data_IF_003736505075
#
_entry.id   IF_003736505075
#
_cell.length_a   1.000
_cell.length_b   1.000
_cell.length_c   1.000
_cell.angle_alpha   90.00
_cell.angle_beta   90.00
_cell.angle_gamma   90.00
#
_symmetry.space_group_name_H-M   'P 1'
#
loop_
_entity.id
_entity.type
_entity.pdbx_description
1 polymer ?
#
# COMPACT_ATOMS: atom_id res chain seq x y z
N UNK A 1 -3.95 23.75 7.00
CA UNK A 1 -4.30 24.14 8.42
C UNK A 1 -3.68 23.61 9.18
N UNK A 2 -4.56 22.18 9.44
CA UNK A 2 -4.36 21.06 10.66
C UNK A 2 -2.96 20.59 10.61
N UNK A 3 -2.86 19.99 9.10
CA UNK A 3 -1.35 19.50 9.06
C UNK A 3 -0.43 20.32 8.89
N UNK A 4 -0.10 21.42 8.36
CA UNK A 4 0.56 22.72 8.37
C UNK A 4 0.67 23.27 10.07
N UNK A 5 0.32 23.34 10.81
CA UNK A 5 -0.01 23.79 12.06
C UNK A 5 0.74 22.78 13.05
N UNK A 6 0.38 21.49 13.31
CA UNK A 6 1.51 20.95 13.76
C UNK A 6 2.66 20.41 13.24
N UNK A 7 3.12 20.39 11.95
CA UNK A 7 4.05 20.21 11.64
C UNK A 7 5.31 21.27 11.90
N UNK A 8 4.37 22.72 12.01
CA UNK A 8 5.28 23.72 12.64
C UNK A 8 5.44 23.93 13.97
N UNK A 9 4.48 23.19 14.82
CA UNK A 9 4.37 23.28 16.22
C UNK A 9 6.23 22.48 16.72
N UNK A 10 6.39 21.84 16.04
CA UNK A 10 7.37 21.09 16.06
C UNK A 10 8.89 21.78 15.94
N UNK A 11 9.22 23.18 16.05
CA UNK A 11 10.76 23.50 16.50
C UNK A 11 9.97 23.71 18.03
N UNK A 12 9.40 23.59 19.09
CA UNK A 12 9.57 23.48 20.12
C UNK A 12 9.96 22.15 20.85
N UNK A 13 11.21 21.67 21.29
CA UNK A 13 11.90 21.30 21.90
C UNK A 13 10.63 20.11 22.75
N UNK A 14 10.38 18.80 22.70
CA UNK A 14 10.01 18.43 23.47
C UNK A 14 10.74 17.13 24.24
N UNK A 15 10.58 17.22 25.62
CA UNK A 15 10.90 16.39 26.52
C UNK A 15 10.19 14.97 26.76
N UNK A 16 10.47 14.26 27.37
CA UNK A 16 10.12 13.16 27.52
C UNK A 16 8.92 12.50 27.57
N UNK A 17 7.75 13.67 27.22
CA UNK A 17 6.36 13.27 27.26
C UNK A 17 5.15 13.70 25.94
N UNK A 18 4.57 12.74 25.86
CA UNK A 18 3.67 12.81 24.27
C UNK A 18 2.59 13.42 23.85
N UNK A 19 3.20 14.85 24.63
CA UNK A 19 2.10 15.72 24.48
C UNK A 19 2.05 16.38 23.60
N UNK A 20 1.84 15.84 22.31
CA UNK A 20 1.72 16.34 20.82
C UNK A 20 2.74 15.65 19.68
N UNK A 21 2.58 14.61 19.86
CA UNK A 21 2.48 13.44 18.63
C UNK A 21 1.59 13.72 18.07
N UNK A 22 1.52 13.87 16.62
CA UNK A 22 0.73 13.71 15.45
C UNK A 22 0.70 12.09 15.19
N UNK A 23 -0.75 11.48 15.42
CA UNK A 23 -1.24 9.93 14.89
C UNK A 23 -2.30 10.50 13.92
N UNK A 24 -2.19 11.09 12.80
CA UNK A 24 -3.21 11.02 12.18
C UNK A 24 -3.49 9.80 11.11
N UNK A 25 -5.37 9.78 11.22
CA UNK A 25 -5.26 8.75 9.95
C UNK A 25 -6.63 9.81 8.74
N UNK A 26 -6.03 9.56 7.54
CA UNK A 26 -6.71 10.54 6.25
C UNK A 26 -7.31 9.24 5.36
N UNK A 27 -8.80 8.37 5.89
CA UNK A 27 -9.30 7.74 5.24
C UNK A 27 -10.54 8.67 4.21
N UNK A 28 -10.55 7.77 3.01
CA UNK A 28 -11.48 8.38 1.53
C UNK A 28 -11.38 7.35 0.72
N UNK A 29 -12.28 7.33 -0.19
CA UNK A 29 -12.46 6.32 -1.30
C UNK A 29 -11.68 6.58 -1.96
N UNK A 30 -11.72 5.60 -3.16
CA UNK A 30 -11.06 5.62 -4.11
C UNK A 30 -11.17 6.85 -5.15
N UNK A 31 -10.75 8.01 -5.49
CA UNK A 31 -10.07 9.18 -6.42
C UNK A 31 -10.94 10.56 -5.07
N UNK A 32 -10.56 10.69 -4.27
CA UNK A 32 -10.44 11.60 -3.06
C UNK A 32 -9.82 12.50 -3.32
N UNK A 33 -8.79 12.14 -3.67
CA UNK A 33 -7.48 13.39 -3.60
C UNK A 33 -6.68 12.81 -2.58
N UNK A 34 -6.60 11.72 -1.77
CA UNK A 34 -5.52 11.36 -0.67
C UNK A 34 -3.82 11.39 -1.26
N UNK A 35 -3.82 10.96 -2.43
CA UNK A 35 -2.07 11.12 -3.09
C UNK A 35 -1.60 12.37 -3.97
N UNK A 36 -3.41 13.57 -4.10
CA UNK A 36 -2.69 15.06 -4.16
C UNK A 36 -2.37 15.30 -2.79
N UNK A 37 -3.14 15.18 -1.99
CA UNK A 37 -2.38 15.29 -0.60
C UNK A 37 -1.42 14.97 0.19
N UNK A 38 -1.12 13.79 -0.07
CA UNK A 38 0.24 13.47 0.13
C UNK A 38 1.55 14.40 -0.51
N UNK A 39 0.96 14.54 -1.65
CA UNK A 39 1.98 15.78 -2.54
C UNK A 39 2.30 16.88 -2.47
N UNK A 40 0.70 17.51 -1.88
CA UNK A 40 1.16 18.85 -1.37
C UNK A 40 1.77 18.72 -0.07
N UNK A 41 1.73 18.35 0.81
CA UNK A 41 2.32 18.02 1.86
C UNK A 41 4.10 17.90 1.47
N UNK A 42 4.13 17.00 0.87
CA UNK A 42 5.71 17.04 0.41
C UNK A 42 6.29 18.38 0.03
N UNK A 43 5.60 18.91 -0.64
CA UNK A 43 6.04 19.94 -1.45
C UNK A 43 6.21 20.86 -0.09
N UNK A 44 5.06 20.95 0.37
CA UNK A 44 5.55 21.93 2.10
C UNK A 44 6.95 21.96 2.66
N UNK A 45 7.07 20.47 2.61
CA UNK A 45 8.77 19.71 3.57
C UNK A 45 9.72 20.12 2.59
N UNK A 46 9.59 20.39 1.15
CA UNK A 46 10.58 20.68 0.22
C UNK A 46 10.71 22.40 0.53
N UNK A 47 9.63 22.75 0.67
CA UNK A 47 9.91 24.06 0.14
C UNK A 47 10.77 25.03 1.24
N UNK A 48 10.10 24.17 2.73
CA UNK A 48 11.00 24.50 3.77
C UNK A 48 12.08 23.92 4.33
N UNK A 49 12.50 23.23 3.25
CA UNK A 49 13.52 22.64 3.67
C UNK A 49 13.91 21.71 5.11
N UNK A 50 12.95 20.75 4.77
CA UNK A 50 12.71 19.88 5.93
C UNK A 50 12.92 18.55 5.51
N UNK A 51 12.73 17.94 4.23
CA UNK A 51 12.40 17.00 3.43
C UNK A 51 13.26 15.90 4.08
N UNK A 52 14.68 15.77 4.29
CA UNK A 52 15.48 14.89 5.40
C UNK A 52 14.58 14.42 6.88
N UNK A 53 13.40 15.21 7.16
CA UNK A 53 12.99 14.43 7.94
C UNK A 53 11.68 13.56 7.99
N UNK A 54 11.65 13.27 6.18
CA UNK A 54 10.37 12.74 6.27
C UNK A 54 10.57 11.60 5.51
N UNK A 55 9.87 10.71 5.66
CA UNK A 55 9.92 9.53 4.88
C UNK A 55 8.12 9.15 4.29
N UNK A 56 8.33 8.62 2.77
CA UNK A 56 6.98 8.40 2.29
C UNK A 56 7.22 6.66 2.36
N UNK A 57 5.86 6.29 2.63
CA UNK A 57 6.27 4.67 2.81
C UNK A 57 4.55 4.39 1.96
N UNK A 58 4.69 2.92 1.65
CA UNK A 58 3.72 2.38 1.17
C UNK A 58 3.69 0.67 0.72
N UNK A 59 2.67 -0.12 1.21
CA UNK A 59 3.23 -1.53 0.83
C UNK A 59 3.50 -2.16 -0.14
N UNK A 60 2.97 -1.45 -1.76
CA UNK A 60 3.40 -2.12 -3.11
C UNK A 60 4.57 -1.45 -3.52
N UNK A 61 5.25 -1.63 -4.39
CA UNK A 61 6.45 -0.65 -5.33
C UNK A 61 5.58 0.39 -5.81
N UNK A 62 4.21 0.00 -6.75
CA UNK A 62 3.62 1.11 -7.43
C UNK A 62 3.17 2.00 -6.32
N UNK A 63 2.27 1.94 -5.45
CA UNK A 63 1.95 2.97 -4.53
C UNK A 63 3.24 3.57 -4.01
N UNK A 64 3.94 3.13 -3.63
CA UNK A 64 4.94 3.94 -3.12
C UNK A 64 5.75 4.24 -4.23
N UNK A 65 5.77 4.37 -5.76
CA UNK A 65 6.78 4.85 -6.61
C UNK A 65 5.45 6.25 -6.91
N UNK A 66 4.23 6.29 -6.66
CA UNK A 66 2.88 7.47 -6.95
C UNK A 66 3.28 8.34 -6.45
N UNK A 67 3.70 8.38 -5.05
CA UNK A 67 4.12 9.33 -3.93
C UNK A 67 5.70 9.55 -3.70
N UNK A 68 6.55 8.84 -4.79
CA UNK A 68 8.16 9.10 -4.94
C UNK A 68 8.40 8.52 -3.74
N UNK A 69 8.12 8.19 -2.80
CA UNK A 69 8.47 7.05 -1.69
C UNK A 69 9.14 5.54 -2.03
N UNK A 70 8.93 4.81 -0.65
CA UNK A 70 9.84 3.42 -0.60
C UNK A 70 8.71 2.55 -0.14
N UNK A 71 8.63 0.70 -0.21
CA UNK A 71 7.78 -0.17 -0.08
C UNK A 71 8.22 0.48 1.27
N UNK A 72 7.45 -0.23 2.75
CA UNK A 72 7.49 -0.28 3.82
C UNK A 72 8.94 -1.32 4.19
N UNK A 73 8.86 -2.55 3.30
CA UNK A 73 9.50 -3.47 3.42
C UNK A 73 11.04 -3.61 2.84
N UNK A 74 11.59 -2.26 2.12
CA UNK A 74 12.59 -1.49 2.15
C UNK A 74 12.89 -0.70 2.84
N UNK A 75 12.16 -0.18 3.72
CA UNK A 75 12.33 0.62 4.71
C UNK A 75 12.52 -0.08 5.76
N UNK A 76 12.15 -1.10 6.31
CA UNK A 76 12.71 -1.83 7.24
C UNK A 76 14.08 -2.56 7.09
N UNK A 77 14.34 -3.03 5.78
CA UNK A 77 15.83 -3.78 5.29
C UNK A 77 16.26 -2.97 5.07
N UNK A 78 16.35 -1.39 5.54
CA UNK A 78 17.27 -0.29 5.70
C UNK A 78 17.76 -0.09 6.39
N UNK A 79 18.81 -1.18 7.18
CA UNK A 79 20.05 -0.73 8.21
C UNK A 79 21.02 0.44 8.04
N UNK A 80 20.85 0.85 6.85
CA UNK A 80 21.64 2.50 6.47
C UNK A 80 21.04 3.77 7.31
N UNK A 81 19.87 3.79 7.36
CA UNK A 81 18.82 4.79 7.82
C UNK A 81 19.42 5.13 9.14
N UNK A 82 20.88 5.97 9.37
CA UNK A 82 21.67 6.70 10.20
C UNK A 82 21.09 7.78 10.72
N UNK A 83 19.59 8.32 9.72
CA UNK A 83 18.74 9.48 10.26
C UNK A 83 17.48 8.98 10.32
N UNK A 84 17.11 8.73 11.92
CA UNK A 84 15.33 8.46 12.03
C UNK A 84 14.40 9.64 11.11
N UNK A 85 13.54 9.88 10.88
CA UNK A 85 12.53 10.61 10.26
C UNK A 85 11.89 10.99 11.62
N UNK A 86 11.80 12.55 11.56
CA UNK A 86 10.22 12.73 12.35
C UNK A 86 9.01 12.54 11.66
N UNK A 87 8.62 12.07 10.53
CA UNK A 87 7.53 12.26 9.97
C UNK A 87 7.37 10.89 8.97
N UNK A 88 6.36 9.95 9.13
CA UNK A 88 6.29 9.50 8.52
C UNK A 88 4.91 8.99 7.37
N UNK A 89 4.77 9.32 6.04
CA UNK A 89 3.34 9.42 5.53
C UNK A 89 3.46 8.03 5.17
N UNK A 90 2.29 7.29 5.26
CA UNK A 90 2.06 6.08 4.93
C UNK A 90 0.64 6.17 3.76
N UNK A 91 0.93 5.39 2.76
CA UNK A 91 -0.16 5.34 1.65
C UNK A 91 -0.58 4.00 1.84
N UNK A 92 -2.15 3.42 1.17
CA UNK A 92 -2.55 2.35 1.22
C UNK A 92 -2.30 1.18 2.38
N UNK A 93 -2.27 1.98 3.44
CA UNK A 93 -2.51 1.42 4.68
C UNK A 93 -3.66 0.52 5.03
N UNK A 94 -4.61 0.48 3.76
CA UNK A 94 -5.55 -0.78 4.17
C UNK A 94 -4.89 -2.20 4.07
N UNK A 95 -3.57 -2.36 2.98
CA UNK A 95 -3.03 -3.63 3.17
C UNK A 95 -2.10 -3.31 3.84
N UNK A 96 -1.90 -2.56 4.83
CA UNK A 96 -0.59 -2.91 5.64
C UNK A 96 -1.43 -3.97 6.58
N UNK A 97 -1.01 -4.97 7.15
CA UNK A 97 -1.72 -5.86 8.38
C UNK A 97 -0.60 -5.75 9.83
N UNK A 98 -1.37 -5.78 10.95
CA UNK A 98 -0.67 -5.36 12.11
C UNK A 98 0.55 -6.52 12.61
N UNK A 99 1.00 -7.45 11.90
CA UNK A 99 2.45 -7.86 11.85
C UNK A 99 3.54 -7.07 11.14
N UNK A 100 3.10 -6.30 9.80
CA UNK A 100 3.82 -5.63 9.21
C UNK A 100 3.91 -3.87 10.17
N UNK A 101 2.84 -3.87 10.92
CA UNK A 101 3.22 -2.45 11.72
C UNK A 101 4.11 -2.69 12.73
N UNK A 102 3.78 -3.97 13.61
CA UNK A 102 4.50 -3.81 15.03
C UNK A 102 6.05 -3.75 14.24
N UNK A 103 6.33 -4.57 12.94
CA UNK A 103 7.98 -4.44 12.74
C UNK A 103 8.31 -3.15 12.77
N UNK A 104 7.31 -2.39 11.88
CA UNK A 104 7.99 -0.61 11.32
C UNK A 104 7.56 -0.03 13.23
N UNK A 105 7.18 -0.34 13.87
CA UNK A 105 7.11 0.76 15.34
C UNK A 105 8.27 -0.17 16.17
N UNK A 106 8.63 -1.08 16.29
CA UNK A 106 9.69 -1.96 16.61
C UNK A 106 11.38 -1.47 15.97
N UNK A 107 11.04 -0.95 14.97
CA UNK A 107 12.45 -0.25 14.18
C UNK A 107 12.68 1.09 14.24
N UNK A 108 11.60 1.96 14.37
CA UNK A 108 11.59 3.37 14.22
C UNK A 108 11.54 3.67 16.02
N UNK A 109 11.10 2.56 17.18
CA UNK A 109 11.30 2.95 18.09
C UNK A 109 12.61 2.24 19.12
N UNK A 110 13.46 1.82 17.71
CA UNK A 110 14.77 1.02 18.29
C UNK A 110 15.94 2.17 19.21
N UNK A 111 15.76 3.38 19.63
CA UNK A 111 17.00 3.74 19.81
C UNK A 111 17.31 4.05 21.40
N UNK A 112 18.09 4.15 22.25
CA UNK A 112 18.29 3.43 23.27
C UNK A 112 17.66 4.36 24.30
N UNK A 113 16.96 5.39 24.36
CA UNK A 113 16.05 6.84 25.13
C UNK A 113 15.02 6.82 24.77
N UNK A 114 13.92 5.82 24.04
CA UNK A 114 12.61 6.15 24.04
C UNK A 114 12.13 5.00 24.77
N UNK A 115 10.76 5.81 25.56
CA UNK A 115 9.71 4.84 26.46
C UNK A 115 8.94 4.15 25.08
N UNK A 116 9.48 2.71 25.76
CA UNK A 116 8.42 1.58 24.43
C UNK A 116 6.84 2.31 24.91
N UNK A 117 6.59 2.62 25.91
CA UNK A 117 4.99 2.79 25.83
C UNK A 117 4.55 4.22 24.45
N UNK A 118 5.40 4.92 23.70
CA UNK A 118 5.04 5.86 23.23
C UNK A 118 5.17 5.38 21.80
N UNK A 119 4.08 5.42 21.32
CA UNK A 119 4.35 5.00 19.54
C UNK A 119 4.64 5.25 18.99
N UNK A 120 5.11 4.77 18.17
CA UNK A 120 5.93 4.85 17.04
C UNK A 120 6.91 5.35 17.37
N UNK A 121 7.78 5.88 18.59
CA UNK A 121 8.65 6.21 19.24
C UNK A 121 8.88 7.98 18.97
N UNK A 122 7.30 8.58 19.44
CA UNK A 122 7.42 9.97 19.16
C UNK A 122 7.01 10.28 17.68
N UNK A 123 7.13 9.67 16.93
CA UNK A 123 7.49 10.32 15.41
C UNK A 123 6.19 10.20 14.80
N UNK A 124 5.79 11.82 14.48
CA UNK A 124 4.78 11.49 13.52
C UNK A 124 4.47 10.67 12.53
N UNK A 125 2.79 10.38 12.56
CA UNK A 125 2.54 9.08 11.44
C UNK A 125 1.11 9.93 11.37
N UNK A 126 1.20 9.78 9.94
CA UNK A 126 -0.01 10.22 8.75
C UNK A 126 -0.08 8.88 7.83
N UNK A 127 -1.55 8.66 8.03
CA UNK A 127 -1.97 7.45 7.29
C UNK A 127 -2.61 7.58 6.52
N UNK A 128 -3.01 6.95 5.22
CA UNK A 128 -3.44 7.39 4.15
C UNK A 128 -4.21 6.04 3.61
N UNK A 129 -5.28 5.92 3.86
CA UNK A 129 -6.10 4.48 2.84
C UNK A 129 -7.34 4.48 2.46
N UNK A 130 -8.07 3.24 1.78
CA UNK A 130 -9.21 2.87 1.74
C UNK A 130 -9.26 1.65 2.56
N UNK A 131 -9.90 1.66 3.97
CA UNK A 131 -10.43 0.53 4.31
C UNK A 131 -11.47 -0.58 3.82
N UNK A 132 -12.37 -0.15 2.92
CA UNK A 132 -13.39 -1.02 2.35
C UNK A 132 -12.54 -1.43 0.78
N UNK A 133 -11.23 -1.36 0.26
CA UNK A 133 -10.17 -1.68 -0.85
C UNK A 133 -9.42 -3.18 -0.10
N UNK A 134 -8.64 -3.55 -0.66
CA UNK A 134 -8.27 -4.60 -0.18
C UNK A 134 -7.21 -4.59 1.08
N UNK A 135 -7.79 -5.67 1.83
CA UNK A 135 -7.16 -6.19 3.21
C UNK A 135 -6.11 -6.83 2.84
N UNK A 136 -4.66 -7.04 3.97
CA UNK A 136 -3.59 -7.49 3.96
C UNK A 136 -3.21 -8.45 3.61
N UNK A 137 -2.68 -9.06 2.86
CA UNK A 137 -2.66 -10.96 2.70
C UNK A 137 -1.44 -11.04 3.21
N UNK A 138 -2.54 -12.39 3.98
CA UNK A 138 -1.64 -13.27 5.08
C UNK A 138 -1.53 -12.64 6.44
N UNK A 139 -1.93 -11.37 6.66
CA UNK A 139 -1.68 -10.68 7.66
C UNK A 139 -3.02 -10.15 8.19
N UNK A 140 -3.04 -9.18 9.62
CA UNK A 140 -4.29 -9.17 10.21
C UNK A 140 -4.61 -7.70 9.98
N UNK A 141 -6.06 -8.03 9.00
CA UNK A 141 -5.98 -5.58 9.17
C UNK A 141 -6.12 -5.46 10.66
N UNK A 142 -6.12 -3.69 10.21
CA UNK A 142 -5.51 -2.84 10.99
C UNK A 142 -6.92 -3.05 12.35
N UNK A 143 -8.20 -3.17 11.70
CA UNK A 143 -9.33 -2.30 12.43
C UNK A 143 -9.84 -4.29 13.38
N UNK A 144 -9.05 -4.62 13.11
CA UNK A 144 -9.51 -6.12 13.91
C UNK A 144 -9.92 -5.96 15.04
N UNK A 145 -10.86 -6.55 16.11
CA UNK A 145 -11.47 -6.50 16.99
C UNK A 145 -10.89 -7.92 18.12
N UNK A 146 -9.91 -7.68 18.79
CA UNK A 146 -9.49 -8.72 19.05
C UNK A 146 -10.67 -9.29 20.55
N UNK A 147 -11.46 -8.44 21.11
CA UNK A 147 -12.31 -8.65 21.84
C UNK A 147 -13.57 -10.21 21.25
N UNK A 148 -13.94 -9.99 20.20
CA UNK A 148 -14.72 -10.69 19.81
C UNK A 148 -13.60 -12.34 19.60
N UNK A 149 -12.83 -12.43 19.45
CA UNK A 149 -11.82 -13.56 19.39
C UNK A 149 -12.13 -14.32 21.22
N UNK A 150 -12.11 -14.11 21.97
CA UNK A 150 -12.47 -14.35 23.69
C UNK A 150 -13.48 -14.50 23.90
N UNK A 151 -14.35 -14.89 23.00
CA UNK A 151 -15.82 -15.82 23.40
C UNK A 151 -15.24 -17.40 23.41
N UNK A 152 -14.51 -17.82 22.69
CA UNK A 152 -13.78 -19.03 22.61
C UNK A 152 -13.03 -19.33 23.78
N UNK A 153 -13.50 -20.06 25.01
CA UNK A 153 -12.60 -20.16 26.16
C UNK A 153 -11.37 -21.06 25.77
N UNK A 154 -10.36 -20.77 24.85
CA UNK A 154 -9.21 -21.52 24.75
C UNK A 154 -8.15 -20.75 25.92
N UNK A 155 -7.56 -22.02 26.90
CA UNK A 155 -6.54 -21.89 27.59
C UNK A 155 -4.91 -21.73 27.33
N UNK A 156 -5.33 -21.15 26.43
CA UNK A 156 -4.36 -21.39 25.20
C UNK A 156 -3.15 -20.11 25.21
N UNK A 157 -2.15 -20.49 26.34
CA UNK A 157 -0.79 -18.75 25.93
C UNK A 157 -1.27 -18.54 24.42
N UNK A 158 -0.92 -17.07 24.41
CA UNK A 158 -0.55 -16.15 23.22
C UNK A 158 0.61 -16.57 22.62
N UNK A 159 0.70 -16.52 21.51
CA UNK A 159 2.00 -16.65 20.71
C UNK A 159 2.48 -15.18 20.98
N UNK A 160 3.72 -15.32 20.00
CA UNK A 160 4.56 -13.88 20.13
C UNK A 160 4.11 -13.01 19.24
N UNK A 161 3.66 -13.72 17.71
CA UNK A 161 3.12 -13.30 16.61
C UNK A 161 1.61 -12.34 17.21
N UNK A 162 0.87 -13.06 18.01
CA UNK A 162 -0.62 -12.73 18.55
C UNK A 162 -0.26 -11.19 19.83
N UNK A 163 1.05 -11.71 20.61
CA UNK A 163 0.82 -10.09 21.24
C UNK A 163 1.85 -9.45 20.71
N UNK A 164 2.66 -9.30 19.36
CA UNK A 164 2.93 -8.31 18.22
C UNK A 164 1.49 -7.41 17.81
N UNK A 165 0.86 -8.53 17.36
CA UNK A 165 -0.58 -7.82 16.55
C UNK A 165 -1.09 -7.24 18.00
N UNK A 166 -1.50 -7.51 18.73
CA UNK A 166 -2.21 -7.19 19.75
C UNK A 166 -1.75 -5.58 20.29
N UNK A 167 -0.43 -5.48 20.06
CA UNK A 167 0.46 -4.18 20.42
C UNK A 167 0.43 -3.19 19.12
N UNK A 168 0.66 -3.65 17.59
CA UNK A 168 0.49 -2.80 17.01
C UNK A 168 -1.37 -2.61 17.11
N UNK A 169 -2.26 -3.23 17.20
CA UNK A 169 -3.57 -2.66 17.31
C UNK A 169 -3.66 -1.51 18.02
N UNK A 170 -2.99 -1.71 19.32
CA UNK A 170 -3.13 -0.64 20.46
C UNK A 170 -2.53 0.64 19.87
N UNK A 171 -0.95 0.41 18.92
CA UNK A 171 -1.02 1.89 18.14
C UNK A 171 -2.00 2.09 16.90
N UNK A 172 -2.98 2.00 16.48
CA UNK A 172 -4.24 2.61 15.85
C UNK A 172 -5.48 2.77 16.70
N UNK A 173 -5.18 2.29 17.81
CA UNK A 173 -6.72 2.94 18.88
C UNK A 173 -5.63 4.08 19.46
N UNK A 174 -4.62 4.57 19.07
CA UNK A 174 -3.59 5.92 19.80
C UNK A 174 -4.15 6.83 18.48
N UNK A 175 -4.40 6.87 17.27
CA UNK A 175 -4.53 7.43 16.36
C UNK A 175 -5.39 8.91 17.06
N UNK A 176 -5.15 10.04 17.23
CA UNK A 176 -5.52 11.24 17.76
C UNK A 176 -5.98 12.60 17.16
N UNK A 177 -6.00 12.29 15.62
CA UNK A 177 -6.86 12.86 14.55
C UNK A 177 -7.21 12.17 13.24
N UNK A 178 -8.34 12.16 13.00
CA UNK A 178 -9.03 11.71 11.66
C UNK A 178 -9.58 12.77 10.48
N UNK A 179 -8.70 12.72 9.41
CA UNK A 179 -9.73 13.96 8.35
C UNK A 179 -10.39 12.85 7.07
N UNK A 180 -11.43 13.16 7.68
CA UNK A 180 -12.13 12.04 6.48
C UNK A 180 -12.31 12.75 4.72
N UNK A 181 -11.79 12.31 3.49
CA UNK A 181 -11.75 13.00 2.60
C UNK A 181 -13.01 12.39 2.10
N UNK A 182 -13.83 12.90 1.83
CA UNK A 182 -15.35 12.72 1.32
C UNK A 182 -15.67 13.01 -0.49
N UNK A 183 -15.08 14.06 -0.62
CA UNK A 183 -15.64 15.04 -1.87
C UNK A 183 -14.63 13.92 -3.27
N UNK A 184 -15.48 13.77 -4.16
CA UNK A 184 -14.54 13.13 -5.66
C UNK A 184 -14.05 13.58 -6.16
N UNK A 185 -13.17 13.80 -6.97
CA UNK A 185 -12.22 14.55 -7.35
C UNK A 185 -11.92 13.42 -9.17
N UNK A 186 -12.05 12.39 -9.08
CA UNK A 186 -11.54 11.91 -10.05
C UNK A 186 -12.67 11.34 -11.57
N UNK A 187 -13.78 11.33 -10.66
CA UNK A 187 -14.85 11.50 -12.20
C UNK A 187 -16.03 12.32 -11.98
N UNK A 188 -16.84 13.34 -12.85
CA UNK A 188 -17.64 14.12 -12.49
C UNK A 188 -19.24 13.35 -13.27
N UNK A 189 -18.97 12.15 -13.35
CA UNK A 189 -20.03 10.84 -13.86
C UNK A 189 -21.20 10.67 -12.83
N UNK A 190 -22.39 11.69 -12.28
CA UNK A 190 -23.01 11.32 -11.24
C UNK A 190 -23.19 9.68 -11.30
N UNK A 191 -24.19 8.95 -12.38
CA UNK A 191 -24.42 7.77 -12.33
C UNK A 191 -23.15 6.62 -11.94
N UNK A 192 -22.28 6.66 -12.69
CA UNK A 192 -20.99 6.07 -12.29
C UNK A 192 -20.34 6.18 -10.31
N UNK A 193 -20.58 7.66 -9.96
CA UNK A 193 -20.65 7.92 -9.16
C UNK A 193 -21.10 7.02 -7.53
N UNK A 194 -22.24 6.98 -8.04
CA UNK A 194 -23.58 6.54 -7.61
C UNK A 194 -23.42 4.85 -7.31
N UNK A 195 -23.58 4.29 -8.65
CA UNK A 195 -22.96 2.84 -8.70
C UNK A 195 -21.90 2.18 -7.81
N UNK A 196 -20.86 3.30 -7.72
CA UNK A 196 -19.43 3.04 -7.27
C UNK A 196 -19.80 3.34 -5.43
N UNK A 197 -20.27 4.01 -4.89
CA UNK A 197 -21.12 3.88 -3.82
C UNK A 197 -21.86 2.66 -3.20
N UNK A 198 -23.06 2.69 -4.19
CA UNK A 198 -23.73 1.32 -3.86
C UNK A 198 -22.74 0.11 -3.72
N UNK A 199 -21.98 -0.12 -4.68
CA UNK A 199 -21.39 -1.12 -5.03
C UNK A 199 -20.28 -1.02 -3.45
N UNK A 200 -19.65 -0.04 -2.96
CA UNK A 200 -18.89 -0.15 -1.61
C UNK A 200 -19.46 -0.38 -0.43
N UNK A 201 -20.91 -0.28 -0.64
CA UNK A 201 -21.89 -0.67 0.33
C UNK A 201 -22.55 -2.03 0.49
N UNK A 202 -22.25 -2.51 -0.69
CA UNK A 202 -23.10 -4.13 -0.89
C UNK A 202 -24.21 -3.67 -1.34
N UNK A 203 -24.52 -2.64 -1.44
CA UNK A 203 -25.94 -2.39 -2.30
C UNK A 203 -26.44 -2.14 -3.67
N UNK A 204 -25.70 -2.84 -4.35
CA UNK A 204 -25.75 -2.68 -5.79
C UNK A 204 -27.93 -2.98 -6.09
N UNK A 205 -27.87 -1.87 -6.94
CA UNK A 205 -29.53 -2.16 -8.07
C UNK A 205 -29.37 -3.14 -9.03
N UNK A 206 -30.36 -3.45 -9.34
CA UNK A 206 -30.95 -4.00 -11.14
C UNK A 206 -29.90 -3.03 -11.66
N UNK A 207 -30.42 -1.33 -11.73
CA UNK A 207 -30.04 -0.60 -12.64
C UNK A 207 -28.62 -0.77 -12.59
N UNK A 208 -27.33 -0.66 -11.69
CA UNK A 208 -26.13 -0.97 -11.62
C UNK A 208 -26.03 -2.15 -12.23
N UNK A 209 -26.41 -3.35 -12.35
CA UNK A 209 -25.73 -4.84 -13.59
C UNK A 209 -26.42 -4.32 -14.52
N UNK A 210 -27.66 -3.45 -14.77
CA UNK A 210 -27.81 -3.47 -16.46
C UNK A 210 -26.64 -1.97 -17.18
N UNK A 211 -26.40 -1.44 -15.82
CA UNK A 211 -25.28 -0.31 -16.48
C UNK A 211 -23.79 -0.76 -16.81
N UNK A 212 -23.73 -2.12 -15.88
CA UNK A 212 -22.33 -2.35 -16.34
C UNK A 212 -22.00 -3.50 -17.15
N UNK A 213 -23.63 -4.44 -17.63
CA UNK A 213 -23.77 -4.86 -19.15
C UNK A 213 -23.24 -3.77 -20.61
N UNK A 214 -23.78 -2.10 -19.87
CA UNK A 214 -23.45 -1.92 -21.89
C UNK A 214 -22.45 -1.50 -21.91
N UNK A 215 -20.83 -1.93 -20.96
CA UNK A 215 -19.76 -2.13 -20.86
C UNK A 215 -18.72 -3.14 -20.98
N UNK A 216 -19.53 -4.69 -21.41
CA UNK A 216 -19.46 -5.65 -21.79
C UNK A 216 -18.67 -6.12 -22.90
N UNK A 217 -17.42 -6.74 -23.30
CA UNK A 217 -16.86 -6.43 -24.86
C UNK A 217 -18.18 -7.78 -25.06
N UNK A 218 -18.45 -7.36 -26.90
CA UNK A 218 -19.61 -7.87 -27.25
C UNK A 218 -20.51 -6.87 -28.17
N UNK A 219 -21.33 -7.53 -28.81
CA UNK A 219 -22.41 -7.12 -29.36
C UNK A 219 -23.51 -6.70 -28.66
N UNK A 220 -24.09 -6.04 -28.43
CA UNK A 220 -24.20 -4.63 -28.63
C UNK A 220 -23.89 -3.48 -27.53
N UNK A 221 -23.06 -3.90 -27.20
CA UNK A 221 -22.57 -2.65 -26.25
C UNK A 221 -20.62 -2.33 -26.76
N UNK A 222 -20.14 -3.08 -26.66
CA UNK A 222 -18.86 -3.08 -27.43
C UNK A 222 -17.99 -3.98 -28.82
N UNK A 223 -17.79 -3.14 -29.66
CA UNK A 223 -17.63 -3.68 -30.91
C UNK A 223 -16.51 -4.61 -30.78
N UNK A 224 -15.39 -4.43 -30.45
CA UNK A 224 -13.71 -4.15 -31.25
C UNK A 224 -12.92 -4.20 -29.92
N UNK A 225 -12.61 -4.74 -29.10
CA UNK A 225 -11.52 -4.51 -28.43
C UNK A 225 -9.64 -3.89 -29.15
N UNK A 226 -9.49 -4.53 -30.73
CA UNK A 226 -8.53 -4.18 -31.29
C UNK A 226 -8.80 -2.63 -31.99
N UNK A 227 -9.68 -1.88 -31.43
CA UNK A 227 -9.94 -0.05 -32.04
C UNK A 227 -9.66 0.76 -30.95
N UNK A 228 -9.81 1.98 -31.31
CA UNK A 228 -9.17 3.02 -30.00
C UNK A 228 -10.46 3.10 -29.33
N UNK A 229 -10.83 3.74 -28.05
CA UNK A 229 -9.90 3.56 -27.02
C UNK A 229 -8.90 1.90 -26.56
N UNK A 230 -9.82 1.25 -26.89
CA UNK A 230 -9.51 -0.36 -25.99
C UNK A 230 -8.64 -0.32 -26.30
N UNK A 231 -7.77 -0.89 -27.90
CA UNK A 231 -6.30 -0.87 -28.43
C UNK A 231 -5.25 -0.75 -27.31
N UNK A 232 -5.61 0.31 -26.61
CA UNK A 232 -4.28 1.20 -26.02
C UNK A 232 -4.82 1.42 -24.04
N UNK A 233 -5.37 0.07 -23.80
CA UNK A 233 -6.68 0.38 -22.44
C UNK A 233 -5.73 -0.91 -22.09
N UNK A 234 -4.86 -0.48 -20.67
CA UNK A 234 -4.77 -1.11 -19.73
C UNK A 234 -5.96 -2.57 -19.39
N UNK A 235 -4.86 -3.81 -19.16
CA UNK A 235 -5.76 -5.02 -19.04
C UNK A 235 -5.38 -5.10 -17.17
N UNK A 236 -6.83 -5.24 -16.52
CA UNK A 236 -6.54 -5.91 -15.32
C UNK A 236 -7.00 -7.06 -15.05
N UNK A 237 -6.72 -8.55 -14.50
CA UNK A 237 -6.94 -9.16 -14.22
C UNK A 237 -6.22 -10.26 -12.91
N UNK A 238 -6.46 -11.25 -12.31
CA UNK A 238 -6.84 -11.38 -10.81
C UNK A 238 -5.00 -12.40 -11.21
N UNK A 239 -4.93 -12.63 -11.69
CA UNK A 239 -3.81 -14.01 -11.61
C UNK A 239 -2.24 -13.58 -12.27
N UNK A 240 -1.40 -13.36 -11.48
CA UNK A 240 -0.03 -12.65 -12.18
C UNK A 240 0.56 -13.64 -13.41
N UNK A 241 -0.04 -14.85 -13.49
CA UNK A 241 0.35 -15.93 -14.55
C UNK A 241 -0.28 -15.29 -15.88
N UNK A 242 -1.41 -15.20 -15.38
CA UNK A 242 -2.18 -14.28 -16.91
C UNK A 242 -1.50 -13.08 -17.56
N UNK A 243 -1.14 -12.11 -16.34
CA UNK A 243 -0.55 -10.96 -16.53
C UNK A 243 0.31 -10.68 -17.07
N UNK A 244 1.10 -11.82 -16.65
CA UNK A 244 2.55 -12.04 -17.56
C UNK A 244 2.41 -12.91 -18.99
N UNK A 245 2.15 -13.49 -18.82
CA UNK A 245 0.83 -14.21 -20.24
C UNK A 245 0.91 -12.75 -21.51
N UNK A 246 -0.14 -12.00 -20.97
CA UNK A 246 -0.85 -11.05 -21.78
C UNK A 246 -0.09 -9.89 -22.19
N UNK A 247 0.65 -9.53 -20.63
CA UNK A 247 2.08 -8.31 -21.10
C UNK A 247 3.21 -9.48 -22.05
N UNK A 248 3.37 -10.25 -22.00
CA UNK A 248 4.75 -11.31 -22.92
C UNK A 248 4.00 -11.50 -24.24
N UNK A 249 2.72 -11.77 -24.85
CA UNK A 249 1.81 -11.82 -25.90
C UNK A 249 1.98 -10.18 -26.65
N UNK A 250 1.87 -8.73 -25.97
CA UNK A 250 1.74 -7.39 -25.77
C UNK A 250 2.98 -6.91 -26.61
N UNK A 251 3.82 -7.53 -26.03
CA UNK A 251 5.40 -7.35 -26.02
C UNK A 251 5.69 -7.74 -26.99
N UNK A 252 5.90 -9.04 -27.36
CA UNK A 252 6.04 -9.22 -28.84
C UNK A 252 5.51 -9.09 -30.17
N UNK A 253 3.84 -8.67 -30.09
CA UNK A 253 3.48 -8.00 -31.07
C UNK A 253 3.81 -6.42 -31.29
N UNK A 254 4.02 -6.08 -30.27
CA UNK A 254 4.38 -4.66 -30.48
C UNK A 254 5.99 -4.42 -30.98
N UNK A 255 7.22 -5.33 -30.31
CA UNK A 255 8.47 -5.35 -31.00
C UNK A 255 8.13 -5.97 -32.59
N UNK A 256 7.66 -6.95 -33.16
CA UNK A 256 7.57 -7.13 -34.19
C UNK A 256 6.71 -5.80 -35.21
N UNK A 257 5.73 -5.15 -34.75
CA UNK A 257 5.50 -3.75 -35.59
C UNK A 257 6.36 -2.74 -35.43
N UNK A 258 6.92 -2.64 -34.08
CA UNK A 258 7.92 -1.49 -34.47
C UNK A 258 9.21 -1.69 -34.97
N UNK A 259 9.59 -2.85 -35.19
CA UNK A 259 10.76 -3.99 -36.17
C UNK A 259 12.22 -3.31 -34.79
N UNK A 260 11.73 -4.10 -33.23
CA UNK A 260 12.77 -4.28 -32.02
C UNK A 260 13.24 -4.93 -31.92
N UNK A 261 14.17 -5.53 -31.13
CA UNK A 261 14.48 -6.57 -30.45
C UNK A 261 13.67 -6.61 -29.35
N UNK A 262 13.30 -7.80 -28.88
CA UNK A 262 12.09 -8.14 -27.80
C UNK A 262 13.72 -8.31 -26.98
N UNK A 263 14.11 -7.80 -25.53
CA UNK A 263 15.19 -8.09 -24.78
C UNK A 263 14.31 -8.79 -23.39
N UNK A 264 14.66 -10.26 -23.30
CA UNK A 264 14.54 -10.70 -22.30
C UNK A 264 15.50 -11.26 -21.10
N UNK A 265 15.51 -10.45 -20.00
CA UNK A 265 16.35 -10.50 -18.81
C UNK A 265 15.89 -11.23 -17.98
N UNK A 266 16.34 -11.90 -17.40
CA UNK A 266 16.17 -12.83 -16.25
C UNK A 266 17.32 -12.89 -15.58
N UNK A 267 16.51 -12.71 -14.17
CA UNK A 267 17.45 -12.88 -12.74
C UNK A 267 18.36 -13.36 -13.17
N UNK A 268 19.26 -13.59 -12.04
CA UNK A 268 20.46 -14.31 -12.06
C UNK A 268 20.43 -15.19 -10.46
N UNK A 269 19.36 -16.01 -10.01
CA UNK A 269 19.63 -16.77 -9.02
C UNK A 269 20.45 -17.06 -8.22
N UNK A 270 20.44 -16.50 -6.94
CA UNK A 270 21.66 -17.24 -5.95
C UNK A 270 20.95 -17.73 -4.64
N UNK A 271 21.64 -18.67 -3.93
CA UNK A 271 21.41 -19.87 -2.78
C UNK A 271 22.47 -19.47 -2.31
N UNK A 272 22.15 -18.87 -0.94
CA UNK A 272 23.11 -18.29 0.21
C UNK A 272 23.71 -17.38 -0.87
N UNK A 273 23.84 -16.37 -1.57
CA UNK A 273 24.59 -15.52 -1.78
C UNK A 273 25.89 -16.21 -2.99
N UNK A 274 25.77 -17.42 -3.80
CA UNK A 274 26.31 -18.04 -4.77
C UNK A 274 25.19 -18.47 -5.87
N UNK A 275 25.66 -17.86 -6.54
CA UNK A 275 24.71 -17.84 -8.12
C UNK A 275 24.70 -19.70 -8.11
N UNK A 276 23.55 -20.23 -8.75
CA UNK A 276 22.93 -21.50 -8.99
C UNK A 276 23.88 -21.57 -10.31
N UNK A 277 24.22 -22.99 -10.43
CA UNK A 277 25.03 -22.92 -12.02
C UNK A 277 24.46 -24.52 -11.89
N UNK A 278 23.60 -24.86 -10.93
CA UNK A 278 22.93 -26.29 -11.93
C UNK A 278 21.79 -25.99 -13.23
N UNK A 279 22.12 -26.49 -14.00
CA UNK A 279 21.60 -26.06 -15.51
C UNK A 279 20.16 -26.57 -15.29
N UNK A 280 20.11 -27.45 -14.63
CA UNK A 280 18.37 -28.57 -14.51
C UNK A 280 17.55 -27.71 -13.74
N UNK A 281 17.86 -26.69 -12.42
CA UNK A 281 17.56 -25.97 -11.02
C UNK A 281 17.19 -24.91 -12.48
N UNK A 282 17.81 -24.06 -12.65
CA UNK A 282 17.63 -23.21 -13.78
C UNK A 282 16.74 -22.68 -14.25
N UNK A 283 16.96 -24.45 -15.16
CA UNK A 283 15.27 -23.94 -16.07
C UNK A 283 13.77 -24.56 -15.71
N UNK A 284 14.59 -24.88 -14.39
CA UNK A 284 12.85 -25.15 -13.36
C UNK A 284 12.65 -23.88 -12.94
N UNK A 285 13.31 -22.87 -12.92
CA UNK A 285 13.44 -22.17 -11.66
C UNK A 285 12.52 -20.49 -12.87
N UNK A 286 13.46 -20.91 -14.14
CA UNK A 286 12.73 -20.36 -15.13
C UNK A 286 11.62 -20.67 -15.37
N UNK A 287 10.77 -21.50 -15.32
CA UNK A 287 9.57 -22.46 -15.39
C UNK A 287 8.94 -21.86 -14.21
N UNK A 288 9.24 -21.67 -13.74
CA UNK A 288 8.38 -20.92 -11.94
C UNK A 288 7.34 -20.09 -12.54
N UNK A 289 6.06 -20.47 -12.18
CA UNK A 289 5.41 -19.34 -12.35
C UNK A 289 5.25 -17.99 -11.06
N UNK A 290 5.75 -16.98 -11.76
CA UNK A 290 5.56 -15.80 -10.81
C UNK A 290 4.81 -16.01 -9.52
N UNK A 291 3.83 -16.60 -9.65
CA UNK A 291 2.85 -16.51 -8.48
C UNK A 291 3.40 -17.23 -7.04
N UNK A 292 4.57 -18.23 -7.50
CA UNK A 292 5.46 -19.01 -6.48
C UNK A 292 6.61 -18.55 -6.15
N UNK A 293 6.89 -17.38 -5.71
CA UNK A 293 7.89 -16.63 -5.19
C UNK A 293 7.91 -16.27 -4.07
N UNK A 294 7.83 -17.43 -2.63
CA UNK A 294 7.39 -17.53 -1.68
C UNK A 294 7.22 -16.18 -0.95
N UNK A 295 8.91 -15.02 -1.11
CA UNK A 295 9.82 -14.63 -0.78
C UNK A 295 9.87 -13.08 -1.76
N UNK A 296 9.61 -13.38 -2.92
CA UNK A 296 10.23 -12.06 -3.58
C UNK A 296 9.20 -11.13 -4.02
N UNK A 297 8.92 -9.61 -3.60
CA UNK A 297 8.07 -8.87 -4.91
C UNK A 297 8.34 -8.67 -5.89
N UNK A 298 7.17 -9.57 -6.93
CA UNK A 298 7.19 -9.49 -8.55
C UNK A 298 7.19 -7.63 -8.98
#
# INVERSE_FOLDING_TARGET
MIITSHLDDDKRCRTSDNDGQLIMCIPGCGGTGKSQLIRAITKYFLVTKRMYMMRKLAPTGIAAAEIDGMTIHSFLGDQRNSRKPRTIKADEMSMVGLTLLAKLNRIISAPKHVNPQIPFGGVNVIIFGDYLQYRPVYDVPLHTDFSLSSRKKSSKLLTEKEIQQRVARSLILQINCVVKLTQQMRTEDLQYLQLLERLRQGQCTYDDYELLLTRVAGQPSVGSLKEHPWNKAPILVFRNEVRTQLNYKAAVHNAKQLNYSLMVCVAQDTCKGRTIEDQILIKKLLELPDSKTEHLPG
#
